data_IF_062317037531
#
_entry.id   IF_062317037531
#
_cell.length_a   1.000
_cell.length_b   1.000
_cell.length_c   1.000
_cell.angle_alpha   90.00
_cell.angle_beta   90.00
_cell.angle_gamma   90.00
#
_symmetry.space_group_name_H-M   'P 1'
#
loop_
_entity.id
_entity.type
_entity.pdbx_description
1 polymer ?
#
# COMPACT_ATOMS: atom_id res chain seq x y z
N UNK A 1 12.32 -16.12 -20.01
CA UNK A 1 12.53 -15.95 -18.69
C UNK A 1 11.02 -15.17 -18.36
N UNK A 2 10.17 -14.41 -18.81
CA UNK A 2 8.91 -14.05 -18.79
C UNK A 2 7.67 -14.99 -18.92
N UNK A 3 8.03 -15.69 -19.88
CA UNK A 3 6.88 -17.15 -19.94
C UNK A 3 6.83 -17.99 -18.58
N UNK A 4 8.12 -18.65 -18.34
CA UNK A 4 8.13 -19.21 -16.65
C UNK A 4 7.84 -18.86 -15.40
N UNK A 5 7.96 -16.97 -15.45
CA UNK A 5 7.55 -16.40 -14.36
C UNK A 5 6.14 -16.39 -14.56
N UNK A 6 5.44 -16.39 -15.82
CA UNK A 6 3.88 -16.14 -16.01
C UNK A 6 3.41 -17.96 -15.02
N UNK A 7 4.16 -18.91 -16.09
CA UNK A 7 3.51 -20.12 -16.10
C UNK A 7 4.50 -20.87 -14.12
N UNK A 8 4.76 -20.49 -13.68
CA UNK A 8 4.89 -20.10 -12.06
C UNK A 8 4.02 -19.64 -11.38
N UNK A 9 3.45 -18.65 -11.91
CA UNK A 9 2.63 -17.54 -11.02
C UNK A 9 1.10 -18.71 -11.22
N UNK A 10 0.93 -18.95 -12.54
CA UNK A 10 -0.45 -19.86 -12.82
C UNK A 10 -0.23 -21.08 -11.68
N UNK A 11 0.79 -21.66 -11.86
CA UNK A 11 0.92 -23.46 -11.29
C UNK A 11 0.55 -23.27 -9.77
N UNK A 12 1.26 -21.55 -9.19
CA UNK A 12 0.77 -21.60 -7.56
C UNK A 12 -0.11 -21.02 -7.58
N UNK A 13 -0.86 -20.69 -8.33
CA UNK A 13 -2.59 -20.09 -8.32
C UNK A 13 -3.39 -21.04 -8.61
N UNK A 14 -3.19 -21.70 -9.38
CA UNK A 14 -3.95 -23.26 -9.60
C UNK A 14 -3.53 -24.45 -8.56
N UNK A 15 -2.31 -24.77 -7.33
CA UNK A 15 -1.96 -25.18 -6.59
C UNK A 15 -2.67 -24.64 -5.17
N UNK A 16 -3.11 -23.28 -5.50
CA UNK A 16 -3.53 -23.13 -3.82
C UNK A 16 -4.56 -23.16 -4.19
N UNK A 17 -5.95 -22.66 -5.39
CA UNK A 17 -6.50 -23.03 -5.38
C UNK A 17 -7.29 -24.63 -5.46
N UNK A 18 -6.62 -25.75 -5.95
CA UNK A 18 -6.74 -26.91 -5.58
C UNK A 18 -6.42 -27.38 -4.01
N UNK A 19 -5.72 -26.78 -3.36
CA UNK A 19 -5.50 -26.76 -1.83
C UNK A 19 -6.73 -26.64 -1.54
N UNK A 20 -7.37 -25.30 -1.87
CA UNK A 20 -8.46 -24.84 -0.79
C UNK A 20 -9.69 -25.67 -0.98
N UNK A 21 -9.79 -26.22 -1.96
CA UNK A 21 -10.96 -27.08 -3.18
C UNK A 21 -10.70 -28.53 -2.66
N UNK A 22 -9.63 -28.45 -1.60
CA UNK A 22 -9.81 -29.95 -1.21
C UNK A 22 -9.76 -29.99 0.29
N UNK A 23 -9.35 -28.69 0.74
CA UNK A 23 -9.24 -28.69 2.26
C UNK A 23 -10.90 -27.93 2.54
N UNK A 24 -11.46 -27.34 1.71
CA UNK A 24 -12.93 -26.80 2.19
C UNK A 24 -13.74 -27.45 1.08
N UNK A 25 -15.19 -28.12 2.17
CA UNK A 25 -16.30 -28.65 1.56
C UNK A 25 -17.06 -27.75 0.58
N UNK A 26 -17.26 -27.64 -0.57
CA UNK A 26 -18.20 -26.42 -1.31
C UNK A 26 -19.32 -26.21 -0.62
N UNK A 27 -19.87 -27.28 -0.49
CA UNK A 27 -21.37 -27.48 0.14
C UNK A 27 -20.83 -26.38 1.36
N UNK A 28 -20.47 -26.36 2.31
CA UNK A 28 -20.66 -25.92 3.85
C UNK A 28 -20.02 -24.21 2.90
N UNK A 29 -19.34 -23.96 2.04
CA UNK A 29 -18.92 -22.79 1.97
C UNK A 29 -20.06 -21.88 0.95
N UNK A 30 -20.69 -22.90 -0.03
CA UNK A 30 -21.97 -22.48 -0.81
C UNK A 30 -23.34 -21.98 0.34
N UNK A 31 -23.48 -22.83 1.36
CA UNK A 31 -24.22 -22.60 2.52
C UNK A 31 -23.99 -21.06 3.64
N UNK A 32 -22.67 -20.72 3.79
CA UNK A 32 -22.14 -20.13 4.59
C UNK A 32 -22.86 -18.60 3.55
N UNK A 33 -22.10 -18.71 2.12
CA UNK A 33 -22.79 -18.06 1.17
C UNK A 33 -24.49 -17.31 1.36
N UNK A 34 -25.14 -18.48 1.39
CA UNK A 34 -26.69 -18.45 1.95
C UNK A 34 -27.16 -17.58 3.18
N UNK A 35 -26.44 -17.09 3.80
CA UNK A 35 -26.17 -16.42 5.07
C UNK A 35 -25.81 -14.98 4.91
N UNK A 36 -24.61 -14.48 3.59
CA UNK A 36 -24.62 -13.53 2.99
C UNK A 36 -25.69 -11.93 3.40
N UNK A 37 -25.77 -10.85 4.32
CA UNK A 37 -26.90 -10.13 4.07
C UNK A 37 -25.69 -8.62 3.55
N UNK A 38 -26.38 -8.03 2.59
CA UNK A 38 -25.92 -7.16 1.88
C UNK A 38 -25.91 -6.07 2.55
N UNK A 39 -26.58 -5.86 3.13
CA UNK A 39 -26.76 -4.26 4.24
C UNK A 39 -25.55 -4.19 4.49
N UNK A 40 -24.90 -4.83 4.92
CA UNK A 40 -23.36 -4.63 5.19
C UNK A 40 -22.12 -4.34 4.08
N UNK A 41 -22.32 -4.29 2.82
CA UNK A 41 -21.47 -3.88 1.67
C UNK A 41 -21.62 -2.47 1.63
N UNK A 42 -22.16 -1.92 1.87
CA UNK A 42 -22.02 -0.06 2.45
C UNK A 42 -20.86 0.34 3.31
N UNK A 43 -21.06 -0.92 4.39
CA UNK A 43 -19.82 -0.33 5.56
C UNK A 43 -18.34 -0.69 5.25
N UNK A 44 -18.39 -2.22 4.32
CA UNK A 44 -17.11 -2.92 3.85
C UNK A 44 -16.94 -1.98 2.85
N UNK A 45 -16.76 -1.87 1.50
CA UNK A 45 -16.99 -0.76 0.62
C UNK A 45 -16.58 0.48 1.19
N UNK A 46 -17.24 0.97 1.83
CA UNK A 46 -17.05 2.06 2.14
C UNK A 46 -15.67 2.63 3.32
N UNK A 47 -15.50 1.76 4.41
CA UNK A 47 -14.09 1.75 4.62
C UNK A 47 -13.28 1.29 4.05
N UNK A 48 -13.33 0.14 3.29
CA UNK A 48 -12.59 -0.07 2.06
C UNK A 48 -11.76 1.37 1.34
N UNK A 49 -12.44 1.84 0.78
CA UNK A 49 -12.16 2.86 -0.01
C UNK A 49 -11.76 4.18 0.79
N UNK A 50 -12.45 4.34 1.95
CA UNK A 50 -11.62 5.53 3.07
C UNK A 50 -9.70 4.70 2.56
N UNK A 51 -9.55 4.09 2.79
CA UNK A 51 -8.18 3.46 2.76
C UNK A 51 -7.23 4.56 1.51
N UNK A 52 -7.75 4.28 0.60
CA UNK A 52 -7.10 5.15 -0.65
C UNK A 52 -7.08 6.52 -0.01
N UNK A 53 -7.59 7.75 0.26
CA UNK A 53 -7.25 9.20 0.83
C UNK A 53 -6.44 8.92 1.86
N UNK A 54 -6.53 8.22 3.21
CA UNK A 54 -5.96 7.68 4.36
C UNK A 54 -4.31 7.50 3.76
N UNK A 55 -4.13 6.66 2.48
CA UNK A 55 -2.94 6.34 2.05
C UNK A 55 -2.07 7.50 1.33
N UNK A 56 -3.29 8.61 1.01
CA UNK A 56 -2.76 9.62 -0.36
C UNK A 56 -2.34 10.36 0.87
N UNK A 57 -3.31 10.38 1.95
CA UNK A 57 -2.86 11.49 2.89
C UNK A 57 -1.47 11.68 3.79
N UNK A 58 -1.03 9.93 3.62
CA UNK A 58 0.57 9.57 4.68
C UNK A 58 1.16 10.29 2.89
N UNK A 59 1.08 9.68 1.95
CA UNK A 59 2.15 10.02 1.32
C UNK A 59 2.61 11.75 0.47
N UNK A 60 1.30 12.42 0.96
CA UNK A 60 1.10 13.75 1.11
C UNK A 60 2.02 14.25 2.25
N UNK A 61 1.75 13.91 3.23
CA UNK A 61 2.36 14.11 4.65
C UNK A 61 3.58 13.96 4.44
N UNK A 62 4.16 13.02 3.68
CA UNK A 62 5.84 12.24 3.74
C UNK A 62 6.78 13.31 2.30
N UNK A 63 5.61 14.46 2.21
CA UNK A 63 6.47 15.50 1.32
C UNK A 63 6.08 14.89 -0.04
N UNK A 64 5.41 14.33 -0.81
CA UNK A 64 4.91 13.87 -1.95
C UNK A 64 4.17 15.38 -2.63
N UNK A 65 4.64 16.26 -3.30
CA UNK A 65 4.30 17.24 -4.06
C UNK A 65 3.24 17.33 -4.67
N UNK A 66 1.93 16.54 -4.77
CA UNK A 66 0.93 16.00 -5.54
C UNK A 66 -0.04 16.85 -4.54
N UNK A 67 -1.63 16.65 -5.08
CA UNK A 67 -2.79 17.20 -4.78
C UNK A 67 -3.32 15.79 -4.20
N UNK A 68 -4.05 16.38 -3.17
CA UNK A 68 -4.66 14.69 -2.49
C UNK A 68 -5.63 13.87 -3.40
N UNK A 69 -6.29 14.97 -4.28
CA UNK A 69 -7.04 13.54 -5.23
C UNK A 69 -6.55 13.10 -6.37
N UNK A 70 -5.41 13.43 -6.66
CA UNK A 70 -4.38 12.56 -7.28
C UNK A 70 -3.59 11.69 -6.83
N UNK A 71 -3.52 11.94 -5.76
CA UNK A 71 -2.42 10.85 -5.06
C UNK A 71 -3.20 10.24 -4.75
N UNK A 72 -4.58 9.89 -4.66
CA UNK A 72 -5.37 9.47 -4.00
C UNK A 72 -6.10 8.50 -5.17
N UNK A 73 -5.63 9.06 -6.36
CA UNK A 73 -5.58 8.30 -7.60
C UNK A 73 -4.49 7.37 -8.21
N UNK A 74 -3.41 8.03 -7.38
CA UNK A 74 -2.16 7.03 -7.54
C UNK A 74 -2.44 5.98 -6.74
N UNK A 75 -2.90 6.38 -5.59
CA UNK A 75 -3.03 5.59 -4.39
C UNK A 75 -3.70 4.11 -5.28
N UNK A 76 -5.38 4.65 -5.73
CA UNK A 76 -5.89 3.42 -6.13
C UNK A 76 -4.93 2.40 -7.39
N UNK A 77 -4.65 2.84 -8.38
CA UNK A 77 -3.95 2.79 -9.68
C UNK A 77 -3.02 1.74 -8.98
N UNK A 78 -2.36 2.14 -8.03
CA UNK A 78 -1.10 1.05 -7.46
C UNK A 78 -1.93 -0.34 -6.95
N UNK A 79 -2.92 0.04 -5.81
CA UNK A 79 -3.37 -0.84 -4.71
C UNK A 79 -3.94 -1.97 -6.11
N UNK A 80 -4.71 -1.23 -7.36
CA UNK A 80 -5.14 -2.05 -8.72
C UNK A 80 -4.21 -2.97 -9.04
N UNK A 81 -3.22 -1.98 -9.49
CA UNK A 81 -1.88 -3.06 -9.66
C UNK A 81 -0.77 -4.04 -9.13
N UNK A 82 -1.12 -3.82 -8.05
CA UNK A 82 -0.63 -4.77 -6.99
C UNK A 82 -1.05 -5.90 -7.04
N UNK A 83 -2.45 -5.76 -7.00
CA UNK A 83 -3.56 -7.04 -7.00
C UNK A 83 -3.54 -7.97 -8.17
N UNK A 84 -3.32 -7.11 -9.73
CA UNK A 84 -3.11 -7.64 -10.63
C UNK A 84 -1.94 -8.32 -11.10
N UNK A 85 -0.92 -7.51 -10.69
CA UNK A 85 0.68 -8.07 -11.31
C UNK A 85 0.89 -8.78 -10.32
N UNK A 86 1.54 -10.35 -11.32
CA UNK A 86 2.14 -11.12 -10.35
C UNK A 86 3.79 -10.59 -9.62
N UNK A 87 3.88 -11.52 -8.74
CA UNK A 87 5.26 -10.77 -7.61
C UNK A 87 5.36 -9.74 -7.32
N UNK A 88 4.18 -8.47 -6.86
CA UNK A 88 3.86 -7.49 -6.33
C UNK A 88 4.27 -6.39 -7.39
N UNK A 89 5.23 -6.47 -8.81
CA UNK A 89 5.20 -5.43 -9.16
C UNK A 89 4.76 -4.46 -9.73
N UNK A 90 3.36 -4.30 -9.18
CA UNK A 90 2.46 -3.29 -8.86
C UNK A 90 2.88 -2.27 -7.49
N UNK A 91 4.04 -2.58 -7.02
CA UNK A 91 4.83 -1.53 -6.12
C UNK A 91 5.43 -0.74 -7.00
N UNK A 92 5.82 -1.18 -7.82
CA UNK A 92 7.05 -0.08 -8.91
C UNK A 92 6.15 0.50 -9.66
N UNK A 93 4.37 0.64 -9.65
CA UNK A 93 3.65 1.66 -9.76
C UNK A 93 3.59 2.80 -9.40
N UNK A 94 3.84 2.72 -8.25
CA UNK A 94 3.89 4.17 -7.33
C UNK A 94 4.90 5.40 -7.69
N UNK A 95 6.10 4.46 -7.56
CA UNK A 95 7.69 5.47 -7.90
C UNK A 95 7.49 5.98 -9.36
N UNK A 96 6.44 5.55 -10.29
CA UNK A 96 6.59 5.32 -12.23
C UNK A 96 5.58 6.16 -12.16
N UNK A 97 4.38 6.29 -11.41
CA UNK A 97 3.39 7.51 -11.19
C UNK A 97 3.86 8.90 -10.85
N UNK A 98 4.28 8.81 -9.55
CA UNK A 98 4.60 10.18 -9.00
C UNK A 98 5.56 10.96 -9.50
N UNK A 99 7.46 9.86 -10.13
CA UNK A 99 7.91 10.62 -11.02
C UNK A 99 7.11 11.28 -12.47
N UNK A 100 6.25 10.36 -13.20
CA UNK A 100 5.18 10.89 -14.15
C UNK A 100 4.64 12.11 -13.70
N UNK A 101 3.95 12.46 -12.58
CA UNK A 101 3.24 13.63 -12.28
C UNK A 101 3.82 15.07 -11.66
N UNK A 102 5.26 14.79 -11.21
CA UNK A 102 5.40 15.82 -10.38
C UNK A 102 6.95 15.44 -10.31
N UNK A 103 7.68 14.58 -11.39
CA UNK A 103 8.74 14.86 -11.25
C UNK A 103 9.78 14.21 -9.96
N UNK A 104 9.00 13.78 -9.24
CA UNK A 104 9.49 13.28 -8.28
C UNK A 104 11.05 11.81 -8.30
N UNK A 105 11.97 11.93 -8.17
CA UNK A 105 12.96 10.58 -8.54
C UNK A 105 12.11 9.38 -8.49
N UNK A 106 12.67 7.88 -9.09
CA UNK A 106 12.26 6.94 -8.95
C UNK A 106 12.55 6.51 -7.59
N UNK A 107 13.84 6.83 -7.44
CA UNK A 107 14.71 6.55 -5.92
C UNK A 107 13.90 7.32 -4.59
N UNK A 108 13.00 8.31 -4.72
CA UNK A 108 12.32 8.59 -3.57
C UNK A 108 11.56 7.77 -3.55
N UNK A 109 10.48 7.91 -4.56
CA UNK A 109 9.17 7.19 -4.59
C UNK A 109 9.33 5.73 -4.11
N UNK A 110 10.61 5.08 -4.63
CA UNK A 110 10.90 3.64 -4.02
C UNK A 110 11.09 3.92 -2.30
N UNK A 111 11.63 4.62 -1.93
CA UNK A 111 12.15 4.80 -0.48
C UNK A 111 10.69 5.35 0.20
N UNK A 112 9.85 5.81 -0.13
CA UNK A 112 7.95 6.49 0.17
C UNK A 112 7.40 5.29 0.50
N UNK A 113 7.36 4.25 -0.45
CA UNK A 113 7.30 3.50 -0.61
C UNK A 113 7.43 2.04 0.69
N UNK A 114 8.80 2.28 0.65
CA UNK A 114 9.10 1.22 1.87
C UNK A 114 9.33 1.69 2.99
N UNK A 115 9.07 3.18 3.29
CA UNK A 115 8.95 3.41 4.62
C UNK A 115 7.24 3.76 4.99
N UNK A 116 6.25 3.54 4.15
CA UNK A 116 5.07 3.42 4.24
C UNK A 116 4.91 1.89 4.83
N UNK A 117 5.81 0.92 4.22
CA UNK A 117 5.55 -0.28 4.64
C UNK A 117 6.08 -0.81 6.21
N UNK A 118 7.11 0.37 6.68
CA UNK A 118 7.52 0.36 8.01
C UNK A 118 6.81 0.76 8.33
N UNK A 119 5.93 1.57 8.67
CA UNK A 119 4.99 2.19 9.16
C UNK A 119 4.05 1.27 9.44
N UNK A 120 3.20 0.62 8.26
CA UNK A 120 2.49 -0.39 8.26
C UNK A 120 2.91 -1.50 9.07
N UNK A 121 3.85 -2.32 8.77
CA UNK A 121 4.39 -2.67 9.90
C UNK A 121 4.34 -2.77 11.16
N UNK A 122 4.93 -1.63 11.56
CA UNK A 122 4.82 -1.26 12.73
C UNK A 122 3.78 -1.11 13.29
N UNK A 123 2.46 -0.48 12.81
CA UNK A 123 0.89 -0.22 13.46
C UNK A 123 0.46 -1.46 13.65
N UNK A 124 0.40 -2.92 12.60
CA UNK A 124 -0.14 -4.20 12.16
C UNK A 124 0.75 -4.57 13.54
N UNK A 125 1.92 -4.89 13.64
CA UNK A 125 2.30 -5.20 14.90
C UNK A 125 1.86 -4.64 16.44
N UNK A 126 1.85 -3.63 16.55
CA UNK A 126 1.16 -3.00 18.02
C UNK A 126 -0.13 -3.47 17.43
N UNK A 127 -1.32 -3.50 17.30
CA UNK A 127 -2.61 -3.62 16.76
C UNK A 127 -2.43 -5.58 16.96
N UNK A 128 -1.94 -6.29 16.46
CA UNK A 128 -1.41 -7.26 16.83
C UNK A 128 -1.21 -8.14 18.26
N UNK A 129 0.19 -7.24 18.58
CA UNK A 129 0.09 -7.62 20.16
C UNK A 129 -1.13 -7.05 20.94
N UNK A 130 -1.38 -6.35 21.30
CA UNK A 130 -2.75 -5.96 21.75
C UNK A 130 -3.53 -6.77 21.97
N UNK A 131 -4.16 -7.06 20.73
CA UNK A 131 -5.20 -8.13 19.95
C UNK A 131 -4.67 -9.08 20.51
N UNK A 132 -3.88 -9.77 20.98
CA UNK A 132 -3.17 -10.71 21.38
C UNK A 132 -3.18 -11.09 22.71
N UNK A 133 -3.03 -9.54 23.38
CA UNK A 133 -2.76 -9.79 24.73
C UNK A 133 -4.49 -9.65 25.19
N UNK A 134 -5.68 -9.03 24.34
CA UNK A 134 -7.30 -9.22 24.54
C UNK A 134 -7.42 -10.60 24.82
N UNK A 135 -7.20 -11.36 23.95
CA UNK A 135 -7.20 -13.12 23.43
C UNK A 135 -6.96 -13.61 24.36
N UNK A 136 -6.98 -14.15 25.72
CA UNK A 136 -6.23 -15.56 26.00
C UNK A 136 -6.29 -16.88 25.30
N UNK A 137 -7.15 -16.85 24.53
CA UNK A 137 -7.18 -18.75 23.50
C UNK A 137 -5.87 -18.49 22.51
N UNK A 138 -5.76 -16.89 21.94
CA UNK A 138 -5.24 -17.00 20.69
C UNK A 138 -3.35 -16.85 21.18
N UNK A 139 -3.34 -16.04 22.94
CA UNK A 139 -1.97 -15.84 23.82
C UNK A 139 -1.63 -17.08 23.64
N UNK A 140 -2.61 -18.10 24.33
CA UNK A 140 -2.07 -19.83 24.44
C UNK A 140 -1.72 -20.56 23.07
N UNK A 141 -2.32 -20.04 22.24
CA UNK A 141 -1.90 -20.68 20.65
C UNK A 141 -1.12 -20.19 20.58
N UNK A 142 -0.18 -19.18 20.76
CA UNK A 142 0.56 -18.36 20.20
C UNK A 142 2.30 -18.55 20.77
N UNK A 143 1.79 -19.01 22.31
CA UNK A 143 2.66 -19.43 22.99
C UNK A 143 3.65 -18.18 23.60
N UNK A 144 4.35 -17.69 24.38
CA UNK A 144 4.91 -17.24 24.99
C UNK A 144 6.37 -16.68 23.90
N UNK A 145 7.18 -17.19 23.38
CA UNK A 145 7.67 -17.58 22.53
C UNK A 145 7.50 -16.69 21.12
N UNK A 146 6.22 -16.59 20.76
CA UNK A 146 5.49 -15.67 19.37
C UNK A 146 4.99 -14.69 19.95
N UNK A 147 5.22 -14.50 21.32
CA UNK A 147 4.33 -13.47 21.38
C UNK A 147 5.71 -12.90 21.83
N UNK A 148 6.86 -12.97 22.73
CA UNK A 148 7.87 -12.35 22.35
C UNK A 148 8.69 -11.92 21.39
N UNK A 149 8.60 -12.82 20.53
CA UNK A 149 8.74 -12.47 18.88
C UNK A 149 8.22 -11.20 17.93
N UNK A 150 6.91 -11.37 18.30
CA UNK A 150 6.19 -10.07 17.78
C UNK A 150 6.39 -8.53 18.72
N UNK A 151 6.71 -9.05 19.79
CA UNK A 151 6.73 -7.77 20.84
C UNK A 151 8.65 -7.02 20.85
N UNK A 152 9.47 -7.95 19.95
CA UNK A 152 10.90 -7.73 19.55
C UNK A 152 10.90 -7.17 18.25
N UNK A 153 10.09 -7.45 17.59
CA UNK A 153 9.70 -6.97 15.89
C UNK A 153 9.91 -5.81 16.08
N UNK A 154 8.91 -5.22 16.74
CA UNK A 154 8.55 -3.80 16.88
C UNK A 154 9.64 -2.66 16.82
N UNK A 155 10.48 -2.69 17.98
CA UNK A 155 11.99 -1.85 17.84
C UNK A 155 12.72 -2.02 16.26
N UNK A 156 12.74 -3.62 16.19
CA UNK A 156 13.20 -3.18 15.10
C UNK A 156 12.68 -2.98 13.80
N UNK A 157 11.34 -2.89 13.57
CA UNK A 157 11.06 -2.25 12.57
C UNK A 157 10.54 -0.35 12.69
N UNK A 158 10.88 -0.03 13.81
CA UNK A 158 10.78 1.07 14.31
C UNK A 158 12.67 1.67 13.68
N UNK A 159 13.34 0.91 13.80
CA UNK A 159 15.40 0.83 13.80
C UNK A 159 15.01 0.94 12.26
N UNK A 160 14.28 -0.09 11.65
CA UNK A 160 14.30 -0.03 10.31
C UNK A 160 13.90 1.21 9.52
N UNK A 161 12.93 1.67 10.17
CA UNK A 161 12.27 2.92 9.50
C UNK A 161 13.69 3.96 9.53
N UNK A 162 13.93 4.28 10.68
CA UNK A 162 15.10 4.99 11.05
C UNK A 162 16.12 5.61 10.71
N UNK A 163 16.78 3.63 10.39
CA UNK A 163 17.95 3.58 9.30
C UNK A 163 18.19 3.57 8.04
N UNK A 164 16.91 2.95 7.41
CA UNK A 164 16.70 1.94 6.07
C UNK A 164 17.53 3.65 5.06
N UNK A 165 16.82 4.99 5.01
CA UNK A 165 17.18 5.79 4.52
C UNK A 165 18.86 6.64 4.77
N UNK A 166 19.47 6.30 5.98
CA UNK A 166 20.54 6.50 6.28
C UNK A 166 21.60 5.18 5.76
N UNK A 167 21.25 4.22 6.03
CA UNK A 167 21.78 2.77 5.69
C UNK A 167 22.13 2.85 4.00
N UNK A 168 20.72 2.71 2.82
CA UNK A 168 20.72 3.32 1.60
C UNK A 168 22.07 4.48 1.53
N UNK A 169 21.76 5.36 2.06
CA UNK A 169 22.45 6.45 1.41
C UNK A 169 23.89 6.23 1.24
N UNK A 170 23.96 5.55 2.17
CA UNK A 170 25.93 5.36 2.62
C UNK A 170 26.24 3.96 1.67
N UNK A 171 25.46 3.28 1.43
CA UNK A 171 25.33 2.17 0.58
C UNK A 171 25.51 2.95 -1.01
N UNK A 172 25.00 3.89 -1.32
CA UNK A 172 24.78 4.43 -2.55
C UNK A 172 26.08 5.50 -2.61
N UNK A 173 26.17 5.73 -1.35
CA UNK A 173 27.52 6.57 -1.97
C UNK A 173 28.72 5.65 -1.94
N UNK A 174 29.02 4.46 -1.08
CA UNK A 174 30.09 3.76 -0.97
C UNK A 174 30.29 2.59 -2.15
N UNK A 175 29.17 2.61 -3.17
CA UNK A 175 29.03 2.01 -4.32
C UNK A 175 29.38 3.30 -5.41
N UNK A 176 29.28 4.03 -5.11
CA UNK A 176 29.46 4.84 -6.61
C UNK A 176 30.74 5.92 -6.75
N UNK A 177 31.42 5.43 -5.03
CA UNK A 177 32.86 5.76 -5.09
C UNK A 177 33.60 4.29 -5.46
N UNK A 178 33.28 3.16 -5.48
CA UNK A 178 34.10 2.19 -6.03
C UNK A 178 34.18 2.30 -7.80
N UNK A 179 32.47 2.77 -8.34
CA UNK A 179 32.05 2.64 -9.64
C UNK A 179 32.59 3.94 -10.33
N UNK A 180 32.98 4.94 -9.80
CA UNK A 180 34.13 6.19 -10.56
C UNK A 180 34.88 6.45 -11.65
N UNK A 181 35.68 5.37 -11.42
CA UNK A 181 36.38 4.90 -12.67
C UNK A 181 36.13 4.28 -13.92
N UNK A 182 35.07 2.97 -13.41
CA UNK A 182 35.00 2.16 -14.62
C UNK A 182 33.76 2.39 -14.99
N UNK A 183 32.61 3.13 -14.10
CA UNK A 183 31.14 3.25 -15.04
C UNK A 183 30.69 5.07 -14.36
N UNK A 184 31.51 5.61 -14.84
CA UNK A 184 31.15 7.21 -14.36
C UNK A 184 29.82 7.61 -14.44
N UNK A 185 28.54 6.85 -15.61
CA UNK A 185 27.42 7.28 -15.60
C UNK A 185 26.29 6.39 -14.52
N UNK A 186 27.03 5.89 -14.29
CA UNK A 186 26.51 4.37 -13.18
C UNK A 186 26.77 5.87 -11.69
N UNK A 187 27.84 5.81 -10.94
CA UNK A 187 28.47 6.40 -10.01
C UNK A 187 27.36 7.79 -9.55
N UNK A 188 27.10 8.74 -11.24
CA UNK A 188 26.50 9.53 -10.61
C UNK A 188 25.17 9.57 -10.57
N UNK A 189 24.75 8.41 -11.19
CA UNK A 189 23.50 7.95 -10.66
C UNK A 189 22.65 7.90 -8.95
N UNK A 190 24.22 6.83 -8.72
CA UNK A 190 24.09 6.39 -7.25
C UNK A 190 24.62 7.88 -6.52
N UNK A 191 25.03 8.66 -6.88
CA UNK A 191 25.73 9.85 -5.99
C UNK A 191 24.43 10.03 -5.87
N UNK A 192 23.10 11.00 -7.21
CA UNK A 192 21.86 11.25 -7.20
C UNK A 192 20.90 10.54 -6.35
N UNK A 193 21.11 8.79 -5.89
CA UNK A 193 20.12 7.90 -5.15
C UNK A 193 20.53 7.93 -3.68
N UNK A 194 21.81 8.44 -3.82
CA UNK A 194 22.26 8.70 -2.41
C UNK A 194 22.16 10.09 -1.55
N UNK A 195 21.80 11.50 -2.21
CA UNK A 195 21.50 12.61 -2.07
C UNK A 195 19.92 12.50 -2.07
N UNK A 196 18.98 11.96 -2.70
CA UNK A 196 17.65 11.84 -2.36
C UNK A 196 16.93 10.97 -1.10
N UNK A 197 17.65 9.94 -0.94
CA UNK A 197 17.72 9.17 0.21
C UNK A 197 18.55 10.10 1.26
N UNK A 198 19.11 11.03 1.78
CA UNK A 198 19.30 11.42 2.65
C UNK A 198 18.34 12.76 2.81
N UNK A 199 17.90 12.87 1.44
CA UNK A 199 16.72 14.12 1.59
C UNK A 199 15.27 13.65 1.96
N UNK A 200 15.20 12.16 2.29
CA UNK A 200 14.46 11.73 3.01
C UNK A 200 14.07 11.45 4.11
N UNK A 201 15.20 11.32 4.60
CA UNK A 201 15.89 11.57 6.14
C UNK A 201 15.01 13.29 6.78
N UNK A 202 14.80 14.28 6.15
CA UNK A 202 14.57 15.44 6.90
C UNK A 202 13.09 15.60 6.85
N UNK A 203 12.33 14.71 6.96
CA UNK A 203 10.98 15.01 7.37
C UNK A 203 10.73 15.30 9.05
N UNK A 204 9.89 16.37 8.96
CA UNK A 204 9.62 17.42 10.08
C UNK A 204 8.94 16.20 11.13
N UNK A 205 9.52 16.71 12.37
CA UNK A 205 8.25 15.92 13.20
C UNK A 205 7.08 15.93 13.05
N UNK A 206 6.35 17.40 12.77
CA UNK A 206 4.72 17.04 12.50
C UNK A 206 4.56 16.74 11.48
N UNK A 207 5.20 16.23 9.71
CA UNK A 207 5.02 15.15 8.86
C UNK A 207 5.35 14.07 9.59
N UNK A 208 5.79 13.54 10.21
CA UNK A 208 5.87 12.46 10.75
C UNK A 208 4.98 11.71 11.82
N UNK A 209 4.31 12.81 12.79
CA UNK A 209 3.31 12.86 13.55
C UNK A 209 2.14 12.76 12.22
N UNK A 210 1.62 12.95 11.67
CA UNK A 210 0.45 13.37 10.93
C UNK A 210 1.00 12.00 9.65
N UNK A 211 1.87 11.54 9.17
CA UNK A 211 1.69 9.93 8.70
C UNK A 211 1.70 8.71 9.26
N UNK A 212 1.74 8.86 10.84
CA UNK A 212 1.44 8.40 11.73
C UNK A 212 0.17 8.47 12.10
N UNK A 213 -0.49 9.22 12.17
CA UNK A 213 -2.15 9.26 12.09
C UNK A 213 -2.73 8.63 10.64
N UNK A 214 -2.34 9.45 9.47
CA UNK A 214 -2.83 8.59 8.52
C UNK A 214 -2.60 7.42 8.57
N UNK A 215 -1.62 6.78 8.85
CA UNK A 215 -1.63 5.29 8.97
C UNK A 215 -2.53 4.65 9.60
N UNK A 216 -2.43 5.21 10.98
CA UNK A 216 -3.84 4.59 11.77
C UNK A 216 -5.00 4.17 11.01
N UNK A 217 -5.80 5.86 10.84
CA UNK A 217 -6.33 6.01 10.28
C UNK A 217 -6.67 4.88 8.93
N UNK A 218 -5.78 4.71 8.16
CA UNK A 218 -6.02 3.32 7.05
C UNK A 218 -6.24 2.06 7.88
N UNK A 219 -5.19 1.75 8.85
CA UNK A 219 -5.82 0.10 9.41
C UNK A 219 -7.04 0.09 10.30
N UNK A 220 -7.46 1.33 10.76
CA UNK A 220 -8.63 1.11 11.46
C UNK A 220 -9.97 0.86 10.90
N UNK A 221 -9.80 1.57 9.35
CA UNK A 221 -10.25 1.81 8.38
C UNK A 221 -10.17 0.30 7.17
N UNK A 222 -9.13 -0.38 7.05
CA UNK A 222 -8.88 -1.72 7.02
C UNK A 222 -9.72 -3.04 8.02
N UNK A 223 -9.40 -2.42 8.89
CA UNK A 223 -9.76 -3.75 10.28
C UNK A 223 -11.26 -3.36 10.08
N UNK A 224 -12.02 -2.12 10.15
CA UNK A 224 -13.43 -1.67 9.87
C UNK A 224 -13.93 -2.96 8.93
N UNK A 225 -13.25 -2.58 7.44
CA UNK A 225 -13.90 -3.53 6.45
C UNK A 225 -13.59 -5.01 6.52
N UNK A 226 -12.87 -5.59 7.37
CA UNK A 226 -12.48 -7.45 7.48
C UNK A 226 -13.38 -7.26 8.81
N UNK A 227 -14.13 -6.38 9.67
CA UNK A 227 -15.48 -6.57 10.82
C UNK A 227 -16.55 -6.91 9.69
N UNK A 228 -16.72 -5.67 8.92
CA UNK A 228 -18.03 -5.56 8.04
C UNK A 228 -18.00 -7.18 7.35
N UNK A 229 -17.30 -7.21 6.68
CA UNK A 229 -17.35 -8.99 6.26
C UNK A 229 -17.59 -10.12 6.26
N UNK A 230 -17.04 -10.02 8.11
CA UNK A 230 -17.63 -10.91 8.93
C UNK A 230 -19.50 -11.05 9.58
N UNK A 231 -19.71 -9.90 10.11
CA UNK A 231 -20.87 -9.34 9.54
C UNK A 231 -21.99 -9.82 8.36
N UNK A 232 -21.61 -9.14 7.78
CA UNK A 232 -22.25 -9.73 6.17
C UNK A 232 -22.16 -11.12 6.17
N UNK A 233 -21.14 -12.08 6.81
CA UNK A 233 -21.98 -13.66 6.90
C UNK A 233 -22.69 -14.14 7.91
N UNK A 234 -22.70 -13.27 9.16
CA UNK A 234 -23.35 -13.35 10.36
C UNK A 234 -21.93 -13.95 10.98
N UNK A 235 -21.19 -13.96 10.82
CA UNK A 235 -20.20 -14.44 12.33
C UNK A 235 -19.70 -13.48 13.22
N UNK A 236 -20.62 -13.74 14.12
CA UNK A 236 -19.82 -12.82 15.59
C UNK A 236 -18.91 -12.89 16.15
N UNK A 237 -17.96 -12.01 15.61
CA UNK A 237 -16.60 -11.85 16.08
C UNK A 237 -16.10 -10.39 16.99
N UNK A 238 -15.61 -11.06 17.81
CA UNK A 238 -14.74 -9.55 18.71
C UNK A 238 -13.86 -8.44 17.39
N UNK A 239 -13.74 -6.95 17.86
CA UNK A 239 -12.51 -6.48 17.70
C UNK A 239 -11.27 -6.84 17.81
N UNK A 240 -11.01 -7.66 18.54
CA UNK A 240 -9.32 -7.96 18.88
C UNK A 240 -9.42 -9.27 18.24
N UNK A 241 -10.69 -10.05 17.77
CA UNK A 241 -10.20 -11.03 16.92
C UNK A 241 -10.25 -10.65 15.34
N UNK A 242 -10.68 -9.76 14.95
CA UNK A 242 -10.67 -9.65 13.56
C UNK A 242 -9.57 -8.73 13.59
N UNK A 243 -8.77 -8.03 14.61
CA UNK A 243 -7.14 -8.00 14.44
C UNK A 243 -6.05 -9.05 13.92
N UNK A 244 -6.30 -10.01 15.21
CA UNK A 244 -5.50 -11.00 14.98
C UNK A 244 -5.84 -11.88 13.54
N UNK A 245 -7.24 -12.52 13.43
CA UNK A 245 -6.86 -13.22 12.29
C UNK A 245 -7.29 -12.33 10.91
N UNK A 246 -7.47 -11.04 10.65
CA UNK A 246 -6.70 -10.67 9.40
C UNK A 246 -5.30 -10.13 9.69
N UNK A 247 -4.38 -9.96 10.54
CA UNK A 247 -3.04 -9.90 10.48
C UNK A 247 -2.80 -10.80 9.82
N UNK A 248 -2.68 -12.42 9.79
CA UNK A 248 -2.47 -13.56 9.52
C UNK A 248 -2.57 -13.36 7.52
N UNK A 249 -3.50 -12.38 7.28
CA UNK A 249 -3.53 -12.36 6.14
C UNK A 249 -2.51 -11.44 5.37
N UNK A 250 -2.51 -9.98 6.10
CA UNK A 250 -1.81 -9.14 5.75
C UNK A 250 -0.16 -9.77 5.89
N UNK A 251 0.27 -10.51 6.50
CA UNK A 251 1.67 -11.18 6.75
C UNK A 251 1.80 -12.22 5.45
N UNK A 252 0.87 -12.98 5.23
CA UNK A 252 0.55 -13.81 3.84
C UNK A 252 1.16 -13.50 2.88
N UNK A 253 0.28 -12.20 2.57
CA UNK A 253 0.26 -11.12 1.99
C UNK A 253 1.53 -10.77 0.93
N UNK A 254 2.71 -10.33 2.73
CA UNK A 254 3.99 -9.80 2.60
C UNK A 254 4.90 -10.65 1.82
N UNK A 255 4.50 -12.45 1.66
CA UNK A 255 5.11 -13.11 1.08
C UNK A 255 5.45 -13.25 -0.14
N UNK A 256 6.37 -13.36 -1.07
CA UNK A 256 6.77 -13.25 -2.30
C UNK A 256 6.09 -14.69 -3.14
N UNK A 257 5.54 -15.03 -2.86
CA UNK A 257 4.94 -16.24 -2.93
C UNK A 257 3.55 -16.54 -3.81
N UNK A 258 2.70 -15.35 -4.00
CA UNK A 258 1.50 -15.26 -4.24
C UNK A 258 1.12 -15.51 -6.02
N UNK A 259 -0.01 -16.14 -6.46
CA UNK A 259 -0.07 -16.61 -7.42
C UNK A 259 -0.21 -15.23 -7.97
N UNK A 260 -1.27 -15.42 -9.71
CA UNK A 260 -1.59 -14.15 -10.09
C UNK A 260 -2.73 -13.40 -9.36
N UNK A 261 -2.49 -12.39 -9.08
CA UNK A 261 -3.29 -11.18 -8.19
C UNK A 261 -3.29 -11.49 -6.50
N UNK A 262 -2.12 -11.88 -6.12
CA UNK A 262 -2.33 -12.39 -4.54
C UNK A 262 -3.28 -13.37 -3.98
N UNK A 263 -4.01 -14.08 -5.15
CA UNK A 263 -5.21 -15.02 -4.82
C UNK A 263 -4.49 -16.21 -4.35
N UNK A 264 -5.00 -17.11 -3.29
CA UNK A 264 -4.68 -18.20 -2.45
C UNK A 264 -4.02 -18.10 -1.36
N UNK A 265 -2.67 -16.91 -1.14
CA UNK A 265 -2.18 -16.51 -0.21
C UNK A 265 -2.80 -15.69 0.83
N UNK A 266 -3.20 -14.86 0.09
CA UNK A 266 -4.43 -13.59 0.74
C UNK A 266 -5.67 -14.68 1.53
N UNK A 267 -6.19 -15.09 1.13
CA UNK A 267 -7.70 -15.88 1.51
C UNK A 267 -6.86 -17.58 2.61
N UNK A 268 -5.66 -17.73 1.90
CA UNK A 268 -5.40 -18.86 2.94
C UNK A 268 -4.78 -18.24 4.18
N UNK A 269 -4.44 -17.14 4.29
CA UNK A 269 -3.33 -16.50 5.40
C UNK A 269 -4.81 -15.96 6.39
N UNK A 270 -5.94 -15.65 5.52
CA UNK A 270 -6.85 -14.95 6.15
C UNK A 270 -7.91 -16.38 7.06
N UNK A 271 -8.29 -17.41 6.18
CA UNK A 271 -8.92 -18.51 6.59
C UNK A 271 -8.22 -19.25 8.17
N UNK A 272 -6.88 -19.27 7.73
CA UNK A 272 -5.99 -19.77 8.68
C UNK A 272 -5.87 -18.63 10.44
N UNK A 273 -5.80 -17.42 9.70
CA UNK A 273 -5.91 -16.34 11.03
C UNK A 273 -7.28 -16.34 11.89
N UNK A 274 -7.93 -16.69 10.79
CA UNK A 274 -9.95 -16.45 11.81
C UNK A 274 -10.11 -18.06 12.08
N UNK A 275 -9.84 -18.66 11.42
CA UNK A 275 -9.30 -20.19 12.22
C UNK A 275 -8.79 -20.20 13.43
N UNK A 276 -7.46 -19.60 13.61
CA UNK A 276 -6.70 -19.68 14.49
C UNK A 276 -7.73 -19.03 15.69
N UNK A 277 -8.61 -17.79 15.62
CA UNK A 277 -9.57 -17.19 16.52
C UNK A 277 -10.92 -17.47 16.85
N UNK A 278 -11.14 -19.08 16.26
CA UNK A 278 -12.70 -19.68 16.62
C UNK A 278 -13.29 -19.84 15.57
N UNK A 279 -13.37 -19.15 14.23
CA UNK A 279 -14.48 -19.34 13.65
C UNK A 279 -14.09 -20.64 12.30
N UNK A 280 -15.14 -20.84 12.18
CA UNK A 280 -15.06 -22.14 11.44
C UNK A 280 -14.47 -22.50 10.12
N UNK A 281 -13.94 -23.33 9.54
CA UNK A 281 -12.79 -22.80 7.89
C UNK A 281 -14.15 -22.64 7.28
N UNK A 282 -15.10 -22.95 7.26
CA UNK A 282 -16.45 -22.95 5.72
C UNK A 282 -16.29 -21.72 6.06
N UNK A 283 -16.84 -20.97 6.94
CA UNK A 283 -17.14 -19.26 7.00
C UNK A 283 -15.92 -18.52 7.08
N UNK A 284 -14.70 -18.66 7.32
CA UNK A 284 -13.07 -18.50 7.40
C UNK A 284 -13.17 -18.04 5.94
N UNK A 285 -13.44 -19.26 4.64
CA UNK A 285 -13.20 -19.44 3.50
C UNK A 285 -13.88 -18.33 2.67
N UNK A 286 -15.03 -18.59 3.36
CA UNK A 286 -16.38 -17.84 2.88
C UNK A 286 -16.23 -16.43 2.46
N UNK A 287 -15.77 -15.46 3.67
CA UNK A 287 -15.50 -14.47 4.15
C UNK A 287 -13.76 -14.03 3.32
N UNK A 288 -12.68 -14.81 3.33
CA UNK A 288 -12.13 -14.47 2.55
C UNK A 288 -12.18 -14.03 1.47
N UNK A 289 -13.25 -15.11 0.12
CA UNK A 289 -13.71 -14.64 -0.71
C UNK A 289 -14.71 -13.55 -1.12
N UNK A 290 -15.63 -13.32 0.01
CA UNK A 290 -16.14 -12.13 -0.07
C UNK A 290 -15.11 -10.90 0.09
N UNK A 291 -14.21 -10.73 0.93
CA UNK A 291 -13.64 -9.66 1.29
C UNK A 291 -12.59 -9.54 -0.23
N UNK A 292 -12.41 -10.57 -0.90
CA UNK A 292 -11.26 -10.46 -1.75
C UNK A 292 -12.64 -9.87 -2.92
N UNK A 293 -13.16 -10.26 -3.25
CA UNK A 293 -13.83 -10.32 -4.38
C UNK A 293 -14.59 -8.46 -4.34
N UNK A 294 -14.85 -8.26 -3.31
CA UNK A 294 -15.80 -7.07 -3.03
C UNK A 294 -14.35 -6.05 -3.05
N UNK A 295 -13.49 -5.81 -2.29
CA UNK A 295 -12.08 -5.03 -2.84
C UNK A 295 -11.80 -5.21 -3.79
N UNK A 296 -11.41 -6.56 -4.69
CA UNK A 296 -11.09 -6.25 -6.35
C UNK A 296 -12.28 -5.57 -7.09
N UNK A 297 -13.07 -5.90 -6.86
CA UNK A 297 -14.49 -4.94 -7.98
C UNK A 297 -14.27 -3.84 -7.40
N UNK A 298 -14.17 -3.09 -6.25
CA UNK A 298 -13.96 -1.84 -5.81
C UNK A 298 -12.55 -1.03 -6.22
N UNK A 299 -11.26 -1.71 -6.27
CA UNK A 299 -10.02 -1.35 -6.71
C UNK A 299 -10.18 -1.03 -8.53
N UNK A 300 -11.20 -2.13 -9.15
CA UNK A 300 -10.79 -2.28 -10.29
C UNK A 300 -11.84 -0.84 -11.01
N UNK A 301 -13.16 -0.79 -10.34
CA UNK A 301 -14.01 0.37 -10.52
C UNK A 301 -13.10 1.90 -10.36
N UNK A 302 -12.89 2.14 -9.37
CA UNK A 302 -11.53 2.82 -8.49
C UNK A 302 -10.59 3.71 -9.68
N UNK A 303 -9.98 2.17 -10.29
CA UNK A 303 -8.79 2.48 -10.99
C UNK A 303 -9.13 2.82 -12.45
N UNK A 304 -10.33 1.96 -12.97
CA UNK A 304 -10.34 3.37 -14.15
C UNK A 304 -11.14 4.91 -13.83
N UNK A 305 -11.78 4.67 -12.36
CA UNK A 305 -12.37 6.37 -12.59
C UNK A 305 -10.65 7.19 -11.91
N UNK A 306 -9.76 6.50 -11.71
CA UNK A 306 -8.63 7.18 -11.35
C UNK A 306 -8.05 7.49 -12.76
N UNK A 307 -7.97 6.47 -13.64
CA UNK A 307 -7.01 6.96 -14.52
C UNK A 307 -7.91 8.14 -15.81
N UNK A 308 -9.06 8.27 -15.85
CA UNK A 308 -9.84 8.70 -16.56
C UNK A 308 -9.17 10.21 -15.65
N UNK A 309 -9.41 10.74 -14.31
CA UNK A 309 -8.87 11.44 -13.63
C UNK A 309 -7.46 12.31 -14.35
N UNK A 310 -6.28 11.08 -13.90
CA UNK A 310 -5.31 11.30 -14.37
C UNK A 310 -4.96 11.94 -15.86
N UNK A 311 -5.69 11.25 -17.23
CA UNK A 311 -5.92 11.68 -17.92
C UNK A 311 -6.22 13.07 -18.56
N UNK A 312 -7.32 13.44 -17.81
CA UNK A 312 -7.83 14.69 -17.71
C UNK A 312 -7.02 16.13 -17.43
N UNK A 313 -6.46 15.47 -16.37
CA UNK A 313 -5.19 16.51 -15.73
C UNK A 313 -4.25 16.81 -16.33
N UNK A 314 -3.74 15.37 -17.20
CA UNK A 314 -2.67 15.70 -18.52
C UNK A 314 -3.09 16.65 -19.55
N UNK A 315 -4.36 16.78 -19.97
CA UNK A 315 -4.67 17.34 -20.87
C UNK A 315 -4.75 18.65 -21.03
N UNK A 316 -5.35 19.15 -19.56
CA UNK A 316 -5.38 20.52 -19.00
C UNK A 316 -4.24 20.79 -19.17
N UNK A 317 -3.29 20.48 -18.50
CA UNK A 317 -1.81 20.96 -18.46
C UNK A 317 -1.12 21.16 -20.15
N UNK A 318 -1.34 20.08 -20.57
CA UNK A 318 -1.00 20.68 -22.67
C UNK A 318 -1.65 21.55 -23.06
N UNK A 319 -3.06 21.78 -22.58
CA UNK A 319 -4.32 22.80 -23.19
C UNK A 319 -3.29 24.08 -22.84
N UNK A 320 -3.30 24.37 -21.52
CA UNK A 320 -2.31 25.58 -20.94
C UNK A 320 -0.79 25.68 -21.27
N UNK A 321 -0.04 24.71 -21.44
CA UNK A 321 1.17 25.14 -22.37
C UNK A 321 1.13 25.66 -23.63
N UNK A 322 0.22 25.49 -24.21
CA UNK A 322 0.05 25.37 -25.68
C UNK A 322 -0.47 26.81 -26.12
N UNK A 323 -1.32 27.27 -24.79
CA UNK A 323 -1.87 28.05 -24.74
C UNK A 323 -0.82 29.65 -24.28
N UNK A 324 0.46 29.15 -23.68
CA UNK A 324 1.25 30.09 -22.93
C UNK A 324 2.07 30.42 -24.21
N UNK A 325 2.15 29.79 -25.01
CA UNK A 325 3.20 30.55 -26.51
C UNK A 325 2.95 31.13 -27.13
N UNK A 326 3.04 32.78 -27.03
CA UNK A 326 2.52 34.03 -27.47
C UNK A 326 3.24 33.56 -29.26
N UNK A 327 2.27 34.12 -30.40
CA UNK A 327 2.50 33.39 -31.85
C UNK A 327 3.75 34.29 -31.81
N UNK A 328 4.75 34.13 -32.81
CA UNK A 328 5.81 34.32 -33.13
C UNK A 328 7.27 34.62 -31.97
N UNK A 329 8.39 33.68 -32.53
CA UNK A 329 10.03 33.24 -32.93
C UNK A 329 9.96 32.01 -32.16
N UNK A 330 10.19 30.83 -33.47
CA UNK A 330 11.03 29.82 -33.66
C UNK A 330 12.45 30.35 -32.89
N UNK A 331 13.10 30.13 -31.90
CA UNK A 331 14.21 30.18 -31.25
C UNK A 331 13.84 28.73 -29.95
N UNK A 332 14.90 27.70 -30.05
CA UNK A 332 15.15 26.54 -29.15
C UNK A 332 13.86 25.75 -28.94
N UNK A 333 14.46 24.51 -29.02
CA UNK A 333 13.96 23.47 -28.58
C UNK A 333 14.20 23.21 -27.25
N UNK A 334 13.03 22.13 -26.84
CA UNK A 334 12.70 22.31 -25.18
C UNK A 334 13.17 22.09 -24.82
N UNK A 335 13.88 22.20 -23.42
CA UNK A 335 14.52 21.34 -22.45
C UNK A 335 13.78 19.92 -22.13
N UNK A 336 14.42 19.09 -22.01
CA UNK A 336 14.04 17.70 -21.97
C UNK A 336 13.98 17.30 -20.65
N UNK A 337 13.51 18.13 -19.75
CA UNK A 337 12.69 18.07 -18.33
C UNK A 337 11.90 18.66 -18.43
N UNK A 338 10.79 18.33 -17.59
CA UNK A 338 9.56 18.87 -17.19
C UNK A 338 9.84 19.85 -15.83
N UNK A 339 9.39 21.28 -15.70
CA UNK A 339 10.07 22.03 -14.63
C UNK A 339 9.32 21.31 -13.16
N UNK A 340 10.25 21.29 -12.56
CA UNK A 340 9.58 20.89 -11.01
C UNK A 340 8.11 21.50 -10.63
N UNK A 341 7.02 20.53 -10.07
CA UNK A 341 6.00 21.34 -10.01
C UNK A 341 6.34 22.34 -8.63
N UNK A 342 5.88 23.48 -9.52
CA UNK A 342 6.29 24.88 -8.45
C UNK A 342 4.79 24.60 -7.21
N UNK A 343 5.11 24.37 -6.04
CA UNK A 343 4.19 24.73 -5.05
C UNK A 343 3.08 25.59 -5.35
N UNK A 344 2.03 24.93 -5.45
CA UNK A 344 0.92 25.97 -5.21
C UNK A 344 0.82 26.87 -3.70
N UNK A 345 1.81 27.20 -3.58
CA UNK A 345 1.77 28.19 -2.49
C UNK A 345 0.36 28.81 -1.85
N UNK A 346 -0.28 28.99 -0.67
CA UNK A 346 -1.59 29.58 -0.20
C UNK A 346 -1.49 31.07 -0.77
N UNK A 347 -2.76 31.83 -1.00
CA UNK A 347 -2.99 33.12 -1.85
C UNK A 347 -2.56 33.71 -0.72
N UNK A 348 -1.52 34.55 -1.24
CA UNK A 348 -1.10 35.84 -0.44
C UNK A 348 -1.65 36.17 0.69
N UNK A 349 -1.39 36.19 1.97
CA UNK A 349 -1.80 37.08 3.12
C UNK A 349 -2.33 38.71 2.37
N UNK A 350 -3.87 39.30 2.60
CA UNK A 350 -4.43 40.54 2.55
C UNK A 350 -3.25 41.05 3.68
N UNK A 351 -2.96 42.40 2.96
CA UNK A 351 -1.86 43.22 4.55
C UNK A 351 -3.35 43.75 5.40
N UNK A 352 -2.85 43.53 6.61
CA UNK A 352 -3.78 44.40 7.65
C UNK A 352 -4.09 46.08 7.34
N UNK A 353 -5.24 46.17 8.19
CA UNK A 353 -5.26 47.90 7.40
C UNK A 353 -4.48 48.17 8.51
N UNK A 354 -4.07 49.95 8.26
CA UNK A 354 -3.12 50.56 9.31
C UNK A 354 -4.35 51.10 10.14
N UNK A 355 -3.65 50.63 11.56
CA UNK A 355 -4.31 52.09 12.76
C UNK A 355 -3.01 51.78 13.70
#
# INVERSE_FOLDING_TARGET
RRVWRALSAAAITAALGALIAWAVPFGEVRQAFESFDPAWLPALLGSYALTFPCRAARFRALGVPLGLGDLTAVAVIHQFLNRVLPVRAGELAFPVLVRRLCGTSFVAGVALVALGHLLDLALIAIAFLAGLLALPRTREAVGPTGTALVAAALPALIAGYLLLPALGSRLARGLAQRWRGSHPRGSARLDHAAETLAAVRTVSRRAFGAAIVWTGMLWLATFASCWATMGALGVPVEPAAVVVGSTAAILASVLPIGGIGSFGTLEGGWAAGFVLVGVDPPRAVASALVLSGATFALALAGAGLAWLRLGAVRRREGATASRAVPNGRATEAPPANPPPCAARSAPPDRPAPAR
#
